data_IF_124684427546
#
_entry.id   IF_124684427546
#
_cell.length_a   1.000
_cell.length_b   1.000
_cell.length_c   1.000
_cell.angle_alpha   90.00
_cell.angle_beta   90.00
_cell.angle_gamma   90.00
#
_symmetry.space_group_name_H-M   'P 1'
#
loop_
_entity.id
_entity.type
_entity.pdbx_description
1 polymer ?
#
# COMPACT_ATOMS: atom_id res chain seq x y z
N UNK A 1 3.88 -21.02 -19.43
CA UNK A 1 3.16 -19.83 -18.67
C UNK A 1 3.60 -20.11 -16.77
N UNK A 2 3.10 -19.14 -16.31
CA UNK A 2 3.47 -18.91 -14.92
C UNK A 2 3.02 -19.58 -14.11
N UNK A 3 3.48 -20.32 -13.12
CA UNK A 3 2.73 -20.84 -11.83
C UNK A 3 2.02 -20.32 -11.23
N UNK A 4 0.56 -20.78 -10.54
CA UNK A 4 -0.07 -19.87 -9.80
C UNK A 4 0.30 -19.05 -8.81
N UNK A 5 1.87 -19.47 -8.40
CA UNK A 5 2.40 -18.73 -7.11
C UNK A 5 3.06 -17.21 -7.43
N UNK A 6 3.85 -17.54 -9.31
CA UNK A 6 4.17 -16.48 -10.24
C UNK A 6 3.45 -15.64 -10.39
N UNK A 7 2.02 -15.81 -10.68
CA UNK A 7 0.91 -15.62 -10.90
C UNK A 7 0.23 -14.28 -9.94
N UNK A 8 0.33 -15.20 -8.94
CA UNK A 8 -0.02 -14.58 -7.61
C UNK A 8 0.77 -13.02 -7.28
N UNK A 9 2.25 -13.91 -7.18
CA UNK A 9 3.28 -12.33 -6.93
C UNK A 9 3.53 -11.62 -8.05
N UNK A 10 2.67 -11.40 -9.44
CA UNK A 10 2.48 -10.67 -10.30
C UNK A 10 1.12 -9.50 -9.74
N UNK A 11 0.52 -10.33 -9.29
CA UNK A 11 -1.14 -9.61 -8.66
C UNK A 11 -0.43 -8.71 -7.77
N UNK A 12 0.32 -8.86 -6.79
CA UNK A 12 0.56 -8.41 -5.78
C UNK A 12 1.17 -7.52 -6.16
N UNK A 13 2.23 -7.58 -7.14
CA UNK A 13 2.98 -6.14 -7.65
C UNK A 13 1.79 -5.11 -7.77
N UNK A 14 0.86 -5.52 -8.96
CA UNK A 14 0.24 -4.77 -9.31
C UNK A 14 -0.97 -3.75 -8.25
N UNK A 15 -1.12 -4.92 -7.39
CA UNK A 15 -1.81 -4.12 -6.46
C UNK A 15 -0.93 -2.83 -5.31
N UNK A 16 0.30 -3.15 -4.85
CA UNK A 16 1.32 -2.24 -4.63
C UNK A 16 1.38 -1.15 -5.12
N UNK A 17 2.02 -1.55 -6.76
CA UNK A 17 2.10 -0.73 -7.73
C UNK A 17 0.76 0.76 -8.15
N UNK A 18 -0.52 0.07 -7.73
CA UNK A 18 -1.70 0.82 -8.24
C UNK A 18 -1.93 1.58 -6.79
N UNK A 19 -2.03 1.06 -5.33
CA UNK A 19 -1.89 1.75 -4.01
C UNK A 19 -0.76 2.92 -4.15
N UNK A 20 0.07 2.29 -4.33
CA UNK A 20 1.26 3.64 -4.36
C UNK A 20 0.85 4.99 -5.55
N UNK A 21 0.58 4.82 -6.48
CA UNK A 21 0.31 5.74 -7.56
C UNK A 21 -0.89 6.20 -7.12
N UNK A 22 -2.31 5.83 -7.06
CA UNK A 22 -3.17 5.97 -6.83
C UNK A 22 -3.93 6.92 -5.78
N UNK A 23 -2.89 7.08 -5.04
CA UNK A 23 -2.60 8.21 -3.66
C UNK A 23 -1.95 8.68 -3.31
N UNK A 24 -0.90 8.63 -3.86
CA UNK A 24 0.16 9.15 -3.14
C UNK A 24 -0.21 10.95 -4.12
N UNK A 25 0.18 11.57 -3.48
CA UNK A 25 -0.34 13.19 -3.50
C UNK A 25 -1.59 13.67 -2.81
N UNK A 26 -2.39 12.74 -1.92
CA UNK A 26 -3.56 12.86 -1.52
C UNK A 26 -3.24 14.12 -0.71
N UNK A 27 -4.17 14.71 -0.60
CA UNK A 27 -4.25 15.59 1.07
C UNK A 27 -4.21 15.24 1.73
N UNK A 28 -3.93 14.89 3.12
CA UNK A 28 -4.03 14.29 4.27
C UNK A 28 -3.58 15.13 5.58
N UNK A 29 -4.24 15.02 6.71
CA UNK A 29 -3.80 15.39 7.95
C UNK A 29 -3.57 14.71 9.03
N UNK A 30 -3.31 14.56 10.09
CA UNK A 30 -3.24 13.26 11.29
C UNK A 30 -4.88 13.03 11.60
N UNK A 31 -6.04 13.68 11.27
CA UNK A 31 -7.34 13.87 11.73
C UNK A 31 -8.13 13.29 11.03
N UNK A 32 -7.53 13.25 9.37
CA UNK A 32 -8.09 12.25 8.22
C UNK A 32 -7.16 11.23 7.88
N UNK A 33 -5.98 10.96 8.22
CA UNK A 33 -5.36 9.86 7.88
C UNK A 33 -6.27 8.55 7.83
N UNK A 34 -6.69 8.24 9.24
CA UNK A 34 -7.63 7.34 9.50
C UNK A 34 -8.58 6.59 8.30
N UNK A 35 -9.15 8.27 7.82
CA UNK A 35 -10.38 7.81 6.86
C UNK A 35 -10.06 7.24 5.50
N UNK A 36 -8.18 7.94 5.11
CA UNK A 36 -8.08 7.96 3.70
C UNK A 36 -7.18 6.24 4.06
N UNK A 37 -7.25 5.64 5.24
CA UNK A 37 -6.20 4.52 4.91
C UNK A 37 -7.53 3.49 4.90
N UNK A 38 -8.68 3.48 5.26
CA UNK A 38 -9.89 2.74 5.10
C UNK A 38 -10.31 2.75 3.67
N UNK A 39 -10.10 4.38 3.05
CA UNK A 39 -10.69 4.43 2.05
C UNK A 39 -9.63 3.69 0.51
N UNK A 40 -8.18 3.28 1.10
CA UNK A 40 -7.14 2.87 0.16
C UNK A 40 -7.60 1.27 0.36
N UNK A 41 -7.78 1.16 1.74
CA UNK A 41 -7.78 -0.43 2.03
C UNK A 41 -9.07 -0.94 1.08
N UNK A 42 -10.35 -0.43 1.28
CA UNK A 42 -11.31 -0.83 0.30
C UNK A 42 -11.21 -0.54 -1.21
N UNK A 43 -10.41 0.68 -1.32
CA UNK A 43 -10.36 0.48 -3.21
C UNK A 43 -9.62 -0.80 -3.63
N UNK A 44 -8.35 -1.24 -2.77
CA UNK A 44 -7.43 -2.11 -3.47
C UNK A 44 -8.29 -3.09 -3.02
N UNK A 45 -8.91 -3.46 -1.82
CA UNK A 45 -10.08 -5.12 -1.90
C UNK A 45 -10.64 -5.53 -2.77
N UNK A 46 -10.75 -4.54 -3.87
CA UNK A 46 -11.74 -4.83 -5.14
C UNK A 46 -11.24 -4.72 -5.84
N UNK A 47 -10.09 -5.15 -6.26
CA UNK A 47 -9.01 -5.74 -7.20
C UNK A 47 -9.27 -7.17 -7.00
N UNK A 48 -8.99 -7.70 -8.67
CA UNK A 48 -8.88 -9.72 -7.91
C UNK A 48 -8.20 -9.94 -7.08
N UNK A 49 -8.70 -11.18 -6.39
CA UNK A 49 -7.82 -12.16 -5.91
C UNK A 49 -6.85 -11.64 -4.81
N UNK A 50 -7.34 -10.71 -4.67
CA UNK A 50 -6.85 -9.54 -2.70
C UNK A 50 -8.09 -9.87 -2.02
N UNK A 51 -7.48 -10.78 -0.92
CA UNK A 51 -7.63 -11.28 0.69
C UNK A 51 -7.58 -10.74 1.40
N UNK A 52 -6.53 -10.27 1.25
CA UNK A 52 -6.59 -9.12 2.67
C UNK A 52 -6.12 -8.13 2.35
N UNK A 53 -5.81 -6.77 2.63
CA UNK A 53 -5.09 -5.40 2.48
C UNK A 53 -5.60 -4.51 3.89
N UNK A 54 -4.33 -4.28 3.73
CA UNK A 54 -3.56 -3.25 5.31
C UNK A 54 -2.90 -1.87 4.71
N UNK A 55 -3.65 -0.80 5.45
CA UNK A 55 -3.20 0.13 4.95
C UNK A 55 -2.15 1.03 6.32
N UNK A 56 -1.31 1.74 6.39
CA UNK A 56 -0.99 2.62 7.32
C UNK A 56 -0.20 3.61 7.01
N UNK A 57 -0.01 5.21 7.27
CA UNK A 57 0.16 6.36 7.20
C UNK A 57 0.86 6.64 8.14
N UNK A 58 2.60 6.88 8.44
CA UNK A 58 3.07 7.25 9.44
C UNK A 58 2.83 8.83 10.09
N UNK A 59 2.21 8.83 11.39
CA UNK A 59 1.87 10.37 11.45
C UNK A 59 2.62 11.14 11.73
N UNK A 60 4.08 10.50 11.99
CA UNK A 60 5.11 11.52 12.43
C UNK A 60 5.55 12.02 11.20
N UNK A 61 5.26 11.19 10.02
CA UNK A 61 6.02 11.76 8.27
C UNK A 61 4.85 12.62 7.81
N UNK A 62 3.90 13.51 8.94
CA UNK A 62 2.81 14.23 8.02
C UNK A 62 3.30 15.58 8.86
N UNK A 63 3.90 16.00 7.65
CA UNK A 63 3.87 17.95 7.73
C UNK A 63 2.89 18.72 7.73
N UNK A 64 2.72 19.31 7.74
CA UNK A 64 1.72 20.32 7.99
C UNK A 64 2.33 21.44 7.30
N UNK A 65 1.54 21.87 6.06
CA UNK A 65 1.51 23.36 5.37
C UNK A 65 1.07 24.42 5.95
N UNK A 66 0.77 25.56 5.29
CA UNK A 66 0.32 26.61 5.89
C UNK A 66 -1.21 26.92 6.32
N UNK A 67 -1.98 25.79 5.89
CA UNK A 67 -3.10 25.33 5.81
C UNK A 67 -3.07 24.14 6.68
N UNK A 68 -2.96 23.36 7.39
CA UNK A 68 -2.93 22.52 8.10
C UNK A 68 -3.18 21.34 7.24
N UNK A 69 -2.56 20.51 5.96
CA UNK A 69 -2.59 19.62 5.47
C UNK A 69 -1.17 19.53 4.89
N UNK A 70 -1.04 17.83 5.15
CA UNK A 70 0.33 17.41 3.91
C UNK A 70 -0.14 17.22 2.85
N UNK A 71 0.26 16.43 1.87
CA UNK A 71 0.40 15.61 1.05
C UNK A 71 0.98 14.15 1.26
N UNK A 72 0.23 13.28 1.12
CA UNK A 72 0.52 11.94 1.16
C UNK A 72 2.07 11.32 0.51
N UNK A 73 3.09 11.18 0.87
CA UNK A 73 4.42 10.62 0.13
C UNK A 73 4.35 9.30 0.30
N UNK A 74 4.88 8.66 -0.78
CA UNK A 74 5.43 7.00 -0.86
C UNK A 74 6.02 6.72 0.30
N UNK A 75 6.57 7.09 1.58
CA UNK A 75 7.60 6.70 2.48
C UNK A 75 6.68 6.90 3.66
N UNK A 76 5.75 7.54 3.82
CA UNK A 76 4.58 7.24 4.97
C UNK A 76 3.81 6.22 5.19
N UNK A 77 3.81 5.97 3.70
CA UNK A 77 2.67 4.33 3.38
C UNK A 77 3.49 3.17 3.72
N UNK A 78 3.06 2.38 5.13
CA UNK A 78 2.95 1.28 5.06
C UNK A 78 1.70 0.58 4.47
N UNK A 79 2.09 -0.82 3.18
CA UNK A 79 0.78 -1.43 2.89
C UNK A 79 1.26 -2.90 3.22
N UNK A 80 0.13 -3.61 3.21
CA UNK A 80 0.43 -5.30 2.97
C UNK A 80 -1.12 -5.64 2.01
N UNK A 81 -1.06 -6.60 1.22
CA UNK A 81 -1.38 -7.14 0.86
C UNK A 81 -1.18 -8.85 1.00
N UNK A 82 -2.47 -9.45 0.85
CA UNK A 82 -2.12 -10.92 0.79
C UNK A 82 -3.20 -11.52 -0.70
N UNK A 83 -2.67 -11.77 -1.15
CA UNK A 83 -3.15 -12.26 -2.91
C UNK A 83 -3.51 -13.55 -2.83
N UNK A 84 -4.84 -14.20 -2.80
CA UNK A 84 -4.91 -16.23 -2.98
C UNK A 84 -5.63 -16.11 -4.56
N UNK A 85 -4.94 -16.75 -5.16
CA UNK A 85 -5.20 -17.32 -6.51
C UNK A 85 -5.32 -18.76 -6.72
N UNK A 86 -6.14 -18.65 -6.86
CA UNK A 86 -6.90 -20.31 -6.82
C UNK A 86 -6.16 -21.34 -5.73
N UNK A 87 -5.87 -20.55 -4.35
CA UNK A 87 -4.69 -21.89 -3.66
C UNK A 87 -3.82 -21.26 -3.16
N UNK A 88 -3.00 -20.13 -4.49
CA UNK A 88 -1.73 -19.99 -4.13
C UNK A 88 -2.09 -18.88 -3.27
N UNK A 89 -0.99 -18.69 -2.54
CA UNK A 89 -1.10 -17.55 -1.32
C UNK A 89 0.26 -16.53 -1.63
N UNK A 90 0.45 -15.64 -1.99
CA UNK A 90 1.64 -15.05 -1.66
C UNK A 90 1.17 -13.20 -0.95
N UNK A 91 2.19 -13.03 -0.05
CA UNK A 91 2.13 -12.12 0.59
C UNK A 91 3.01 -10.28 -0.24
N UNK A 92 2.63 -9.65 -0.01
CA UNK A 92 3.77 -8.91 -0.38
C UNK A 92 3.32 -7.07 0.48
N UNK A 93 4.23 -6.58 0.57
CA UNK A 93 4.54 -5.00 1.52
C UNK A 93 5.17 -4.25 1.20
N UNK A 94 4.51 -2.84 1.30
CA UNK A 94 5.31 -1.74 0.80
C UNK A 94 5.51 -1.12 2.17
N UNK A 95 7.04 -0.75 2.56
CA UNK A 95 7.57 -0.03 3.57
C UNK A 95 8.36 0.99 3.45
N UNK A 96 8.50 2.03 3.74
CA UNK A 96 10.14 2.99 3.63
C UNK A 96 10.94 2.08 4.47
N UNK A 97 12.13 2.13 3.34
CA UNK A 97 13.42 1.61 3.80
C UNK A 97 13.80 2.37 4.08
N UNK A 98 14.76 3.10 5.70
CA UNK A 98 15.53 3.67 6.36
C UNK A 98 17.29 3.73 5.19
N UNK A 99 16.97 2.90 4.94
CA UNK A 99 19.12 2.23 4.65
C UNK A 99 19.18 3.06 2.98
N UNK A 100 18.36 2.80 2.41
CA UNK A 100 18.02 3.56 0.95
C UNK A 100 17.30 4.58 0.83
N UNK A 101 16.51 5.44 1.77
CA UNK A 101 15.62 6.14 1.49
C UNK A 101 14.74 5.65 0.53
N UNK A 102 14.04 4.76 0.64
CA UNK A 102 13.12 4.52 -0.61
C UNK A 102 11.86 3.92 -0.09
N UNK A 103 10.65 3.94 -0.25
CA UNK A 103 9.52 3.07 -0.23
C UNK A 103 9.50 2.30 -0.92
N UNK A 104 10.08 0.66 -0.55
CA UNK A 104 10.00 -0.56 -0.83
C UNK A 104 8.88 -1.21 -1.19
N UNK A 105 9.19 -2.51 -2.29
CA UNK A 105 7.82 -2.92 -2.31
C UNK A 105 8.87 -4.73 -2.29
N UNK A 106 8.12 -5.58 -1.79
CA UNK A 106 8.67 -6.82 -1.38
C UNK A 106 7.69 -8.16 -1.15
N UNK A 107 7.80 -9.09 -1.37
CA UNK A 107 7.04 -10.15 -1.06
C UNK A 107 7.78 -10.80 0.06
N UNK A 108 6.67 -11.25 1.06
CA UNK A 108 6.89 -11.49 2.29
C UNK A 108 6.72 -13.32 2.20
N UNK A 109 7.78 -13.86 3.23
CA UNK A 109 8.22 -15.11 3.17
C UNK A 109 6.51 -15.92 3.56
#
# INVERSE_FOLDING_TARGET
>A
MPTEREAAAFEAGIKLGALYHQFVGSPVSIETADSLEVAMERSISLQPFVRSVSVEIDRQMLARNVFGYGELAGKMIRAQVEIDRHGARVGARLEYDPKTDYPLMRLLD
#
